data_IF_411224829843
#
_entry.id   IF_411224829843
#
_cell.length_a   1.000
_cell.length_b   1.000
_cell.length_c   1.000
_cell.angle_alpha   90.00
_cell.angle_beta   90.00
_cell.angle_gamma   90.00
#
_symmetry.space_group_name_H-M   'P 1'
#
loop_
_entity.id
_entity.type
_entity.pdbx_description
1 polymer ?
#
# COMPACT_ATOMS: atom_id res chain seq x y z
N UNK A 1 21.64 0.26 2.04
CA UNK A 1 20.81 0.35 1.18
C UNK A 1 20.55 1.66 1.22
N UNK A 2 19.96 2.36 0.38
CA UNK A 2 19.43 4.10 0.04
C UNK A 2 18.27 3.65 -0.63
N UNK A 3 16.91 4.93 0.40
CA UNK A 3 16.08 5.13 -0.66
C UNK A 3 15.65 5.19 -1.90
N UNK A 4 14.99 4.70 -3.00
CA UNK A 4 14.81 5.06 -4.12
C UNK A 4 13.85 5.99 -4.50
N UNK A 5 12.47 5.17 -4.15
CA UNK A 5 10.87 5.45 -4.69
C UNK A 5 9.73 5.71 -3.24
N UNK A 6 8.88 6.09 -2.95
CA UNK A 6 7.79 6.31 -1.73
C UNK A 6 6.40 5.97 -2.24
N UNK A 7 5.76 5.52 -1.12
CA UNK A 7 4.48 5.26 -1.63
C UNK A 7 3.26 5.35 -0.37
N UNK A 8 2.51 5.55 0.07
CA UNK A 8 1.59 5.30 1.05
C UNK A 8 0.59 4.05 0.80
N UNK A 9 0.27 3.54 1.81
CA UNK A 9 -1.41 2.38 1.81
C UNK A 9 -2.51 3.65 1.50
N UNK A 10 -3.20 3.20 0.54
CA UNK A 10 -4.24 3.73 0.54
C UNK A 10 -5.52 2.68 0.13
N UNK A 11 -7.19 2.94 0.27
CA UNK A 11 -8.05 2.48 -0.44
C UNK A 11 -8.73 3.01 -1.74
N UNK A 12 -8.56 1.68 -2.63
CA UNK A 12 -9.13 1.65 -3.64
C UNK A 12 -10.58 1.88 -4.05
N UNK A 13 -11.50 2.49 -4.27
CA UNK A 13 -12.76 2.29 -4.33
C UNK A 13 -13.71 2.41 -5.39
N UNK A 14 -14.51 1.41 -6.01
CA UNK A 14 -15.16 1.94 -7.00
C UNK A 14 -16.58 2.49 -6.94
N UNK A 15 -16.66 3.50 -7.62
CA UNK A 15 -17.57 4.72 -7.55
C UNK A 15 -18.88 4.53 -7.94
N UNK A 16 -19.12 3.25 -9.23
CA UNK A 16 -20.49 2.68 -9.05
C UNK A 16 -20.92 2.58 -8.06
N UNK A 17 -20.30 1.40 -7.39
CA UNK A 17 -20.79 0.55 -6.04
C UNK A 17 -21.35 1.56 -4.64
N UNK A 18 -20.29 2.70 -5.12
CA UNK A 18 -20.53 3.87 -4.02
C UNK A 18 -21.95 4.67 -4.28
N UNK A 19 -21.99 4.67 -5.30
CA UNK A 19 -22.94 5.79 -6.07
C UNK A 19 -24.91 4.53 -5.81
N UNK A 20 -24.37 3.37 -6.11
CA UNK A 20 -25.70 2.58 -5.97
C UNK A 20 -25.86 2.24 -4.59
N UNK A 21 -25.16 2.30 -3.81
CA UNK A 21 -25.66 1.51 -2.21
C UNK A 21 -25.77 3.35 -1.07
N UNK A 22 -25.45 4.77 -1.98
CA UNK A 22 -25.51 5.82 -1.43
C UNK A 22 -24.71 6.02 -0.26
N UNK A 23 -23.26 5.58 -0.74
CA UNK A 23 -21.94 5.48 0.64
C UNK A 23 -20.80 6.01 0.18
N UNK A 24 -20.06 6.96 1.43
CA UNK A 24 -18.96 7.85 0.49
C UNK A 24 -17.77 6.49 0.74
N UNK A 25 -16.70 6.91 0.09
CA UNK A 25 -15.71 6.16 -0.11
C UNK A 25 -14.70 6.11 1.57
N UNK A 26 -14.28 4.98 1.69
CA UNK A 26 -13.63 5.02 3.51
C UNK A 26 -12.88 5.72 3.91
N UNK A 27 -12.58 6.66 4.70
CA UNK A 27 -11.50 7.46 5.01
C UNK A 27 -11.13 7.09 5.94
N UNK A 28 -11.14 6.00 6.95
CA UNK A 28 -10.97 5.37 8.14
C UNK A 28 -10.58 3.82 7.84
N UNK A 29 -9.72 3.47 8.46
CA UNK A 29 -9.57 1.85 8.86
C UNK A 29 -10.49 1.21 9.64
N UNK A 30 -11.57 2.10 10.02
CA UNK A 30 -12.64 1.49 10.68
C UNK A 30 -13.91 1.60 9.78
N UNK A 31 -13.51 2.29 8.78
CA UNK A 31 -15.26 2.29 7.77
C UNK A 31 -14.96 0.85 6.79
N UNK A 32 -13.95 0.53 6.80
CA UNK A 32 -13.90 -0.93 6.13
C UNK A 32 -14.67 -2.14 6.78
N UNK A 33 -15.00 -1.61 8.34
CA UNK A 33 -15.87 -2.74 8.87
C UNK A 33 -17.23 -2.36 8.88
N UNK A 34 -17.58 -1.26 8.03
CA UNK A 34 -19.04 -0.66 8.02
C UNK A 34 -19.75 -2.12 7.18
N UNK A 35 -21.11 -2.22 7.50
CA UNK A 35 -21.72 -3.66 7.00
C UNK A 35 -22.29 -3.61 5.18
N UNK A 36 -22.02 -2.25 5.34
CA UNK A 36 -22.03 -1.66 3.59
C UNK A 36 -21.02 -2.46 2.54
N UNK A 37 -19.89 -2.71 2.80
CA UNK A 37 -18.58 -3.66 2.43
C UNK A 37 -18.69 -4.93 2.98
N UNK A 38 -19.60 -5.39 3.77
CA UNK A 38 -19.71 -7.00 3.92
C UNK A 38 -19.25 -7.93 2.93
N UNK A 39 -18.48 -8.61 2.83
CA UNK A 39 -17.83 -9.44 1.75
C UNK A 39 -17.66 -8.78 0.83
N UNK A 40 -16.75 -7.64 0.11
CA UNK A 40 -16.78 -6.54 -0.39
C UNK A 40 -15.67 -6.38 -0.77
N UNK A 41 -14.77 -6.31 0.30
CA UNK A 41 -12.86 -5.64 0.07
C UNK A 41 -12.13 -7.23 0.06
N UNK A 42 -11.30 -6.41 -0.93
CA UNK A 42 -9.78 -7.24 -1.47
C UNK A 42 -8.58 -6.88 -0.58
N UNK A 43 -7.62 -7.55 -0.38
CA UNK A 43 -6.34 -7.65 -0.70
C UNK A 43 -5.80 -9.06 -0.44
N UNK A 44 -4.19 -8.67 -0.89
CA UNK A 44 -3.13 -9.77 -0.48
C UNK A 44 -3.28 -10.25 0.93
N UNK A 45 -2.63 -11.26 1.11
CA UNK A 45 -2.10 -12.18 2.09
C UNK A 45 -1.11 -11.13 2.75
N UNK A 46 -0.70 -10.76 4.18
CA UNK A 46 0.41 -10.26 4.99
C UNK A 46 1.80 -11.28 4.78
N UNK A 47 1.60 -12.71 4.44
CA UNK A 47 2.83 -13.28 4.11
C UNK A 47 3.20 -13.14 2.24
N UNK A 48 2.24 -12.82 1.55
CA UNK A 48 2.62 -12.93 -0.06
C UNK A 48 3.13 -11.70 -0.12
N UNK A 49 2.87 -10.70 -0.03
CA UNK A 49 2.74 -9.02 -0.07
C UNK A 49 3.68 -8.22 0.65
N UNK A 50 4.61 -7.34 0.58
CA UNK A 50 4.75 -6.40 1.20
C UNK A 50 4.01 -5.25 1.56
N UNK A 51 3.34 -5.03 0.04
CA UNK A 51 2.01 -4.06 0.79
C UNK A 51 0.83 -4.54 1.96
N UNK A 52 0.48 -5.79 1.61
CA UNK A 52 -0.19 -6.06 3.05
C UNK A 52 0.42 -6.36 4.27
N UNK A 53 1.55 -6.45 4.11
CA UNK A 53 2.59 -6.81 5.32
C UNK A 53 2.50 -5.30 5.73
N UNK A 54 3.04 -4.64 5.22
CA UNK A 54 3.07 -2.71 5.58
C UNK A 54 1.42 -2.41 6.39
N UNK A 55 0.11 -2.81 5.68
CA UNK A 55 -0.99 -2.77 6.04
C UNK A 55 -1.07 -3.15 7.37
N UNK A 56 -0.96 -4.31 7.45
CA UNK A 56 -0.64 -5.14 8.76
C UNK A 56 0.45 -4.65 10.20
N UNK A 57 1.29 -4.33 9.57
CA UNK A 57 2.40 -3.65 10.40
C UNK A 57 2.11 -1.75 10.70
N UNK A 58 1.10 -1.34 9.99
CA UNK A 58 0.89 -0.12 10.71
C UNK A 58 0.10 0.05 11.74
N UNK A 59 -0.95 -0.78 11.02
CA UNK A 59 -2.23 -1.36 12.05
C UNK A 59 -1.94 -1.84 14.03
N UNK A 60 -0.67 -2.54 13.57
CA UNK A 60 -0.38 -3.11 14.96
C UNK A 60 0.66 -1.65 15.18
N UNK A 61 1.60 -0.98 14.99
CA UNK A 61 2.59 0.00 15.23
C UNK A 61 1.12 1.28 15.49
N UNK A 62 0.17 1.33 15.15
CA UNK A 62 -1.20 2.42 15.51
C UNK A 62 -1.58 1.89 17.08
N UNK A 63 -2.05 0.73 16.97
CA UNK A 63 -3.06 0.02 18.31
C UNK A 63 -2.51 -0.83 18.85
N UNK A 64 -1.07 -1.77 18.76
CA UNK A 64 -0.45 -2.72 19.34
C UNK A 64 -0.62 -3.76 18.37
N UNK A 65 -0.23 -5.15 19.03
CA UNK A 65 -0.62 -6.31 18.18
C UNK A 65 -2.14 -7.06 18.40
N UNK A 66 -2.16 -6.86 19.81
CA UNK A 66 -3.47 -7.78 19.85
C UNK A 66 -4.67 -7.00 19.42
N UNK A 67 -5.09 -5.57 19.79
CA UNK A 67 -5.78 -4.68 19.25
C UNK A 67 -6.17 -4.81 17.86
N UNK A 68 -4.48 -4.85 16.89
CA UNK A 68 -4.29 -5.11 15.37
C UNK A 68 -5.36 -6.56 15.59
N UNK A 69 -4.85 -7.56 16.13
CA UNK A 69 -5.45 -8.81 15.36
C UNK A 69 -6.73 -8.92 15.50
N UNK A 70 -7.47 -7.90 16.72
CA UNK A 70 -9.08 -8.36 16.76
C UNK A 70 -9.40 -7.33 15.67
N UNK A 71 -9.15 -6.66 15.36
CA UNK A 71 -9.55 -5.62 14.50
C UNK A 71 -9.46 -6.76 13.04
N UNK A 72 -8.64 -7.52 12.88
CA UNK A 72 -8.03 -7.99 11.89
C UNK A 72 -9.28 -9.24 11.33
N UNK A 73 -9.22 -9.52 12.61
CA UNK A 73 -10.06 -10.84 12.71
C UNK A 73 -11.65 -10.62 12.52
N UNK A 74 -12.40 -8.98 12.84
CA UNK A 74 -13.28 -8.67 12.55
C UNK A 74 -13.49 -8.68 11.28
N UNK A 75 -12.45 -7.74 10.72
CA UNK A 75 -12.24 -7.86 9.07
C UNK A 75 -12.12 -8.68 8.37
N UNK A 76 -11.60 -9.80 8.80
CA UNK A 76 -11.31 -10.98 7.45
C UNK A 76 -13.02 -12.03 8.02
N UNK A 77 -13.79 -11.77 8.72
CA UNK A 77 -14.89 -12.17 8.88
C UNK A 77 -15.92 -11.74 8.45
N UNK A 78 -16.19 -10.02 8.47
CA UNK A 78 -17.09 -9.39 7.85
C UNK A 78 -16.96 -9.17 6.53
N UNK A 79 -15.78 -8.48 5.98
CA UNK A 79 -15.68 -7.26 4.66
C UNK A 79 -14.80 -8.22 4.01
N UNK A 80 -14.06 -8.94 4.78
CA UNK A 80 -13.21 -9.49 3.19
C UNK A 80 -13.66 -10.59 2.22
N UNK A 81 -13.86 -10.34 1.12
CA UNK A 81 -14.45 -10.98 0.03
C UNK A 81 -13.60 -12.38 0.04
N UNK A 82 -11.91 -11.65 -0.31
CA UNK A 82 -10.99 -13.00 -0.59
C UNK A 82 -9.66 -12.07 -0.91
N UNK A 83 -8.51 -12.96 -0.05
CA UNK A 83 -6.83 -12.25 -0.17
C UNK A 83 -6.38 -12.82 -1.88
N UNK A 84 -5.56 -12.00 -2.50
CA UNK A 84 -4.96 -11.80 -3.48
C UNK A 84 -3.42 -12.56 -2.69
N UNK A 85 -2.75 -13.20 -4.03
CA UNK A 85 -1.14 -13.15 -3.47
C UNK A 85 -0.58 -12.15 -4.13
N UNK A 86 -0.74 -11.12 -4.89
CA UNK A 86 -0.30 -9.92 -5.47
C UNK A 86 -0.88 -8.67 -4.54
N UNK A 87 0.29 -7.58 -3.98
CA UNK A 87 -0.28 -6.94 -3.19
C UNK A 87 -1.50 -5.54 -4.88
N UNK A 88 -1.37 -6.06 -6.13
CA UNK A 88 -1.95 -5.27 -6.62
C UNK A 88 -2.90 -5.71 -7.33
N UNK A 89 -3.36 -7.06 -6.78
CA UNK A 89 -4.67 -8.06 -7.43
C UNK A 89 -5.73 -7.39 -7.10
N UNK A 90 -5.85 -6.72 -6.17
CA UNK A 90 -7.19 -6.11 -5.33
C UNK A 90 -7.93 -4.66 -6.08
N UNK A 91 -7.25 -4.08 -7.28
CA UNK A 91 -7.09 -3.24 -7.87
C UNK A 91 -8.10 -2.98 -9.38
N UNK A 92 -7.63 -4.13 -10.06
CA UNK A 92 -8.56 -4.14 -11.41
C UNK A 92 -9.72 -4.90 -11.04
N UNK A 93 -10.05 -5.60 -9.60
CA UNK A 93 -11.22 -6.23 -9.33
C UNK A 93 -12.26 -4.89 -8.62
N UNK A 94 -11.28 -4.45 -7.68
CA UNK A 94 -12.42 -2.66 -7.41
C UNK A 94 -12.39 -2.43 -8.92
N UNK A 95 -11.72 -2.08 -9.95
CA UNK A 95 -11.77 -1.40 -10.84
C UNK A 95 -13.08 -1.82 -11.74
N UNK A 96 -12.88 -3.85 -11.57
CA UNK A 96 -14.47 -4.10 -12.38
C UNK A 96 -15.46 -4.05 -11.80
N UNK A 97 -15.45 -3.63 -10.62
CA UNK A 97 -16.95 -3.92 -9.75
C UNK A 97 -16.73 -5.49 -9.14
N UNK A 98 -15.83 -6.36 -9.16
CA UNK A 98 -16.19 -7.29 -8.50
C UNK A 98 -15.77 -7.18 -6.70
N UNK A 99 -15.08 -6.02 -6.27
CA UNK A 99 -15.12 -5.49 -4.97
C UNK A 99 -15.27 -4.33 -4.72
N UNK A 100 -16.31 -4.19 -3.90
CA UNK A 100 -16.31 -2.60 -3.34
C UNK A 100 -15.12 -1.62 -3.38
N UNK A 101 -14.00 -2.08 -2.68
CA UNK A 101 -12.37 -1.85 -2.01
C UNK A 101 -11.76 -2.62 -1.88
N UNK A 102 -10.67 -1.98 -2.82
CA UNK A 102 -8.91 -2.99 -2.24
C UNK A 102 -8.42 -1.92 -1.64
N UNK A 103 -7.28 -2.48 -0.57
CA UNK A 103 -6.03 -1.82 -0.25
C UNK A 103 -4.62 -2.04 -1.01
N UNK A 104 -4.16 -1.21 -1.56
CA UNK A 104 -2.84 -1.02 -1.88
C UNK A 104 -2.21 0.57 -1.88
N UNK A 105 -1.37 -0.09 -2.76
CA UNK A 105 0.09 1.54 -2.42
C UNK A 105 -0.74 2.27 -3.10
N UNK A 106 -0.86 4.28 -2.89
CA UNK A 106 -1.03 5.08 -3.64
C UNK A 106 -0.78 4.89 -5.41
N UNK A 107 0.70 4.77 -5.68
CA UNK A 107 1.29 4.88 -6.64
C UNK A 107 0.76 3.43 -7.73
N UNK A 108 0.41 2.70 -7.06
CA UNK A 108 -0.15 0.98 -7.87
C UNK A 108 -1.71 1.72 -8.03
N UNK A 109 -2.10 2.28 -7.40
CA UNK A 109 -3.92 2.64 -7.56
C UNK A 109 -4.03 3.80 -8.30
N UNK A 110 -3.05 4.83 -8.68
CA UNK A 110 -3.12 5.47 -9.87
C UNK A 110 -2.87 4.98 -10.78
N UNK A 111 -1.64 4.05 -11.24
CA UNK A 111 -1.28 3.53 -12.30
C UNK A 111 -1.97 2.69 -12.85
N UNK A 112 -2.75 2.16 -12.06
CA UNK A 112 -2.85 0.19 -12.71
C UNK A 112 -4.87 0.47 -12.29
N UNK A 113 -5.73 1.24 -11.53
CA UNK A 113 -6.46 1.80 -11.13
C UNK A 113 -7.41 3.75 -12.22
N UNK A 114 -6.40 4.33 -11.51
CA UNK A 114 -7.20 5.85 -11.95
C UNK A 114 -7.08 5.81 -13.90
N UNK A 115 -5.61 6.01 -13.71
CA UNK A 115 -5.04 5.89 -15.10
C UNK A 115 -5.59 4.73 -16.56
N UNK A 116 -5.89 4.13 -15.72
CA UNK A 116 -6.75 2.85 -16.90
C UNK A 116 -8.50 3.07 -17.21
N UNK A 117 -8.70 4.10 -16.31
CA UNK A 117 -9.87 4.98 -16.68
C UNK A 117 -11.15 3.82 -15.79
N UNK A 118 -10.60 2.63 -14.95
CA UNK A 118 -12.14 2.48 -14.05
C UNK A 118 -12.62 3.30 -13.37
N UNK A 119 -13.73 3.44 -13.08
CA UNK A 119 -14.49 4.12 -12.05
C UNK A 119 -14.43 3.87 -10.46
N UNK A 120 -12.84 4.13 -10.21
CA UNK A 120 -12.84 4.40 -9.18
C UNK A 120 -12.39 6.23 -8.28
N UNK A 121 -12.20 5.51 -7.08
CA UNK A 121 -11.03 7.00 -6.04
C UNK A 121 -10.13 6.03 -5.19
N UNK A 122 -9.73 7.00 -4.81
CA UNK A 122 -8.38 6.82 -3.84
C UNK A 122 -8.63 7.66 -2.97
N UNK A 123 -8.48 7.03 -1.41
CA UNK A 123 -8.75 7.67 -0.07
C UNK A 123 -8.16 7.30 0.77
N UNK A 124 -7.42 7.73 1.54
CA UNK A 124 -6.86 7.29 2.59
C UNK A 124 -7.13 7.36 3.93
N UNK A 125 -6.34 6.57 4.93
CA UNK A 125 -7.03 6.26 6.57
C UNK A 125 -7.08 7.43 7.04
N UNK A 126 -7.64 8.66 8.01
CA UNK A 126 -7.71 10.14 8.76
C UNK A 126 -6.66 9.24 9.85
N UNK A 127 -6.95 8.69 10.15
CA UNK A 127 -6.33 8.33 11.40
C UNK A 127 -4.44 8.44 11.39
N UNK A 128 -4.02 8.33 9.91
CA UNK A 128 -2.75 8.09 9.49
C UNK A 128 -2.44 6.38 8.48
N UNK A 129 -1.78 6.25 7.73
CA UNK A 129 -1.58 5.13 7.25
C UNK A 129 0.16 4.98 7.24
N UNK A 130 0.46 4.00 6.99
CA UNK A 130 1.77 3.74 7.04
C UNK A 130 2.49 3.57 5.08
N UNK A 131 3.42 3.52 4.91
CA UNK A 131 4.46 3.83 3.65
C UNK A 131 5.53 2.88 3.44
N UNK A 132 5.54 2.46 2.47
CA UNK A 132 7.07 2.18 1.96
C UNK A 132 7.78 3.14 1.29
N UNK A 133 9.57 2.67 1.39
CA UNK A 133 10.55 3.12 1.01
C UNK A 133 11.38 1.94 0.30
N UNK A 134 11.07 2.08 -1.02
CA UNK A 134 11.53 1.45 -1.77
C UNK A 134 13.27 1.54 -2.22
N UNK A 135 14.22 0.43 -1.60
CA UNK A 135 15.72 0.65 -1.97
C UNK A 135 16.19 -0.01 -2.82
N UNK A 136 17.31 0.63 -3.26
CA UNK A 136 18.50 0.17 -3.96
C UNK A 136 19.55 -0.12 -2.79
N UNK A 137 20.29 -1.31 -3.05
CA UNK A 137 21.50 -1.42 -2.48
C UNK A 137 22.89 -2.65 -3.14
N UNK A 138 23.74 -2.40 -3.06
CA UNK A 138 24.66 -2.99 -4.13
C UNK A 138 25.32 -4.54 -2.88
N UNK A 139 24.98 -5.26 -3.72
CA UNK A 139 25.45 -6.66 -3.77
C UNK A 139 27.29 -6.79 -3.09
N UNK A 140 27.11 -7.44 -2.09
CA UNK A 140 28.42 -7.82 -1.49
C UNK A 140 29.21 -8.34 -2.45
N UNK A 141 30.66 -8.06 -3.42
CA UNK A 141 31.35 -9.22 -4.15
C UNK A 141 30.42 -8.69 -5.64
N UNK A 142 30.07 -7.83 -5.63
CA UNK A 142 29.61 -7.88 -6.75
C UNK A 142 30.94 -7.83 -7.92
N UNK A 143 30.73 -7.88 -9.34
CA UNK A 143 32.19 -7.78 -9.88
C UNK A 143 32.62 -6.78 -10.71
N UNK A 144 31.60 -5.82 -10.37
CA UNK A 144 31.77 -4.30 -10.68
C UNK A 144 31.28 -3.19 -9.83
N UNK A 145 31.99 -3.04 -8.82
CA UNK A 145 31.47 -2.61 -7.55
C UNK A 145 31.35 -0.95 -7.76
N UNK A 146 32.28 -0.34 -8.53
CA UNK A 146 32.76 1.20 -9.12
C UNK A 146 31.41 1.28 -9.90
N UNK A 147 31.54 0.46 -11.08
CA UNK A 147 30.16 0.79 -11.84
C UNK A 147 28.50 1.10 -11.34
N UNK A 148 28.29 -0.36 -10.19
CA UNK A 148 27.26 -0.47 -9.47
C UNK A 148 27.42 1.11 -8.56
N UNK A 149 28.15 1.73 -8.07
CA UNK A 149 27.80 2.97 -7.83
C UNK A 149 27.48 3.89 -8.56
N UNK A 150 28.62 4.18 -9.71
CA UNK A 150 27.93 4.97 -10.94
C UNK A 150 26.46 4.82 -10.60
N UNK A 151 26.12 3.85 -11.26
CA UNK A 151 24.63 3.22 -11.54
C UNK A 151 23.78 4.26 -10.42
N UNK A 152 23.82 3.90 -9.33
CA UNK A 152 23.03 4.23 -7.54
C UNK A 152 23.67 6.18 -7.61
N UNK A 153 24.16 6.07 -7.96
CA UNK A 153 24.69 7.88 -7.95
C UNK A 153 23.45 8.74 -9.08
N UNK A 154 24.15 7.88 -10.40
CA UNK A 154 22.82 8.41 -11.58
C UNK A 154 21.32 8.21 -11.16
N UNK A 155 20.92 7.16 -10.41
CA UNK A 155 19.70 7.13 -9.89
C UNK A 155 18.83 7.82 -9.14
N UNK A 156 19.69 8.69 -8.37
CA UNK A 156 19.68 9.87 -7.50
C UNK A 156 19.78 10.99 -8.51
N UNK A 157 19.50 11.22 -9.94
CA UNK A 157 19.77 12.92 -10.72
C UNK A 157 18.36 12.90 -10.42
N UNK A 158 18.29 14.50 -10.84
CA UNK A 158 16.92 14.53 -11.56
C UNK A 158 16.33 13.82 -12.61
N UNK A 159 17.53 13.39 -13.56
CA UNK A 159 16.87 12.56 -15.10
C UNK A 159 16.51 11.62 -14.99
N UNK A 160 16.95 11.14 -14.20
CA UNK A 160 16.60 9.44 -13.62
C UNK A 160 15.56 9.44 -12.68
N UNK A 161 14.94 10.35 -12.44
CA UNK A 161 13.91 10.09 -11.10
C UNK A 161 12.70 10.95 -11.55
N UNK A 162 13.12 11.75 -12.92
CA UNK A 162 11.52 11.82 -13.97
C UNK A 162 11.05 10.92 -14.51
N UNK A 163 11.98 10.28 -14.84
CA UNK A 163 11.33 8.39 -15.41
C UNK A 163 10.22 8.17 -14.26
N UNK A 164 10.41 8.29 -13.11
CA UNK A 164 9.49 7.87 -12.18
C UNK A 164 8.07 8.63 -12.89
N UNK A 165 7.62 9.80 -13.37
CA UNK A 165 6.26 10.05 -13.57
C UNK A 165 5.58 8.84 -14.34
N UNK A 166 6.67 8.06 -15.75
CA UNK A 166 5.83 7.27 -16.12
C UNK A 166 5.31 5.92 -15.71
N UNK A 167 5.35 5.59 -14.28
CA UNK A 167 5.53 4.71 -13.91
C UNK A 167 4.30 5.06 -12.25
N UNK A 168 4.09 6.43 -12.35
CA UNK A 168 3.28 6.65 -11.33
C UNK A 168 4.25 6.82 -9.75
N UNK A 169 5.24 6.70 -9.90
CA UNK A 169 5.96 6.19 -8.69
C UNK A 169 6.73 7.82 -8.04
N UNK A 170 6.49 8.09 -6.77
CA UNK A 170 7.13 8.92 -6.32
C UNK A 170 8.45 9.79 -6.41
N UNK A 171 9.25 10.14 -6.41
CA UNK A 171 10.98 10.17 -6.87
C UNK A 171 11.03 10.45 -4.88
N UNK A 172 12.49 10.24 -4.65
CA UNK A 172 12.87 10.50 -3.58
C UNK A 172 13.33 11.99 -3.93
N UNK A 173 14.26 12.09 -5.05
CA UNK A 173 14.79 13.91 -5.29
C UNK A 173 13.69 15.06 -5.29
N UNK A 174 13.95 15.77 -4.24
CA UNK A 174 12.69 17.49 -4.31
C UNK A 174 12.93 18.04 -5.54
N UNK A 175 13.69 17.60 -6.59
CA UNK A 175 13.94 18.89 -7.29
C UNK A 175 13.22 18.11 -9.14
N UNK A 176 12.72 16.36 -8.39
CA UNK A 176 12.33 15.82 -9.58
C UNK A 176 10.69 15.90 -10.07
N UNK A 177 10.20 15.72 -11.14
CA UNK A 177 8.84 16.31 -11.28
C UNK A 177 8.14 15.32 -10.37
N UNK A 178 7.00 14.99 -9.60
CA UNK A 178 6.02 14.25 -9.67
C UNK A 178 4.70 14.15 -11.25
N UNK A 179 4.57 13.04 -10.91
CA UNK A 179 3.38 12.30 -12.19
C UNK A 179 2.27 13.19 -11.63
N UNK A 180 1.19 13.82 -12.98
CA UNK A 180 0.06 14.12 -12.49
C UNK A 180 -0.76 13.20 -11.86
N UNK A 181 -2.01 13.45 -10.69
CA UNK A 181 -2.69 13.04 -10.00
C UNK A 181 -1.97 12.21 -8.67
N UNK A 182 -0.33 12.27 -8.54
CA UNK A 182 0.06 11.79 -7.82
C UNK A 182 -0.07 12.33 -5.81
N UNK A 183 -0.04 11.10 -5.53
CA UNK A 183 -0.38 11.95 -3.98
C UNK A 183 1.11 11.96 -3.18
N UNK A 184 1.43 12.73 -2.72
CA UNK A 184 2.68 12.60 -2.16
C UNK A 184 2.76 12.01 -0.52
N UNK A 185 3.64 12.14 0.17
CA UNK A 185 3.84 11.49 1.31
C UNK A 185 3.54 12.67 2.41
N UNK A 186 3.81 13.79 1.82
CA UNK A 186 3.21 15.58 2.47
C UNK A 186 1.54 15.78 2.13
N UNK A 187 0.43 14.98 1.30
CA UNK A 187 -0.83 15.26 1.57
C UNK A 187 -1.68 14.23 2.31
N UNK A 188 -0.76 13.39 2.96
CA UNK A 188 -1.33 12.23 3.79
C UNK A 188 -1.28 11.92 4.94
N UNK A 189 -2.02 11.55 5.70
CA UNK A 189 -1.50 11.78 7.53
C UNK A 189 -1.02 10.37 7.37
N UNK A 190 0.62 10.54 7.41
CA UNK A 190 1.52 9.15 7.93
C UNK A 190 1.76 8.81 9.70
N UNK A 191 1.35 7.63 9.58
CA UNK A 191 2.24 7.52 11.45
C UNK A 191 3.38 7.45 11.48
N UNK A 192 3.93 7.46 12.14
CA UNK A 192 5.71 7.80 13.04
C UNK A 192 6.41 5.71 12.50
N UNK A 193 6.31 5.16 10.90
CA UNK A 193 6.30 4.27 10.52
C UNK A 193 7.63 3.71 10.83
N UNK A 194 7.89 2.82 11.81
CA UNK A 194 9.31 2.43 12.22
C UNK A 194 9.84 1.07 11.21
N UNK A 195 10.23 1.77 9.82
CA UNK A 195 10.56 0.28 9.16
C UNK A 195 11.53 -0.58 9.91
N UNK A 196 12.56 -0.14 10.72
CA UNK A 196 13.43 -1.08 11.25
C UNK A 196 12.56 -2.58 12.07
N UNK A 197 11.84 -2.15 12.66
CA UNK A 197 11.31 -3.21 14.02
C UNK A 197 10.00 -3.88 12.74
N UNK A 198 9.54 -3.68 11.86
CA UNK A 198 8.94 -3.78 11.23
C UNK A 198 9.02 -4.90 10.52
N UNK A 199 10.27 -4.46 10.29
CA UNK A 199 11.41 -5.51 9.25
C UNK A 199 11.89 -6.76 10.25
N UNK A 200 12.10 -6.26 11.58
CA UNK A 200 12.96 -7.02 12.64
C UNK A 200 11.92 -8.17 13.16
N UNK A 201 10.65 -7.33 13.05
CA UNK A 201 9.66 -8.49 13.53
C UNK A 201 8.85 -9.25 12.83
N UNK A 202 8.86 -9.08 11.30
CA UNK A 202 7.77 -10.11 10.16
C UNK A 202 8.00 -11.16 10.22
N UNK A 203 8.66 -11.75 10.80
CA UNK A 203 8.21 -13.32 10.83
C UNK A 203 7.25 -13.66 11.67
N UNK A 204 7.72 -12.61 13.42
CA UNK A 204 6.40 -13.23 14.08
C UNK A 204 5.11 -12.81 14.08
N UNK A 205 4.76 -11.55 13.29
CA UNK A 205 3.88 -10.90 13.14
C UNK A 205 2.75 -12.18 12.02
N UNK A 206 3.46 -11.85 10.94
CA UNK A 206 3.23 -12.55 9.98
C UNK A 206 2.41 -14.01 11.11
N UNK A 207 3.36 -15.45 11.15
CA UNK A 207 2.96 -16.40 12.08
C UNK A 207 1.72 -15.41 13.31
N UNK A 208 1.71 -14.28 13.84
CA UNK A 208 0.37 -14.21 14.77
C UNK A 208 -0.74 -14.33 14.07
N UNK A 209 -0.42 -13.72 12.59
CA UNK A 209 -1.65 -12.84 11.65
C UNK A 209 -2.55 -14.37 11.65
N UNK A 210 -1.31 -15.72 11.02
CA UNK A 210 -1.61 -17.02 10.43
C UNK A 210 -2.53 -17.87 11.56
N UNK A 211 -2.16 -17.85 12.94
CA UNK A 211 -2.63 -18.34 14.29
C UNK A 211 -4.11 -17.66 14.41
N UNK A 212 -3.82 -16.48 14.58
CA UNK A 212 -5.34 -15.89 14.42
C UNK A 212 -6.34 -15.91 13.55
N UNK A 213 -6.09 -15.92 12.62
CA UNK A 213 -7.12 -15.91 11.32
C UNK A 213 -7.24 -17.13 10.73
N UNK A 214 -5.88 -18.12 10.79
CA UNK A 214 -6.26 -19.30 10.42
C UNK A 214 -5.96 -19.70 8.69
N UNK A 215 -5.33 -18.55 8.01
CA UNK A 215 -5.26 -18.52 6.51
C UNK A 215 -3.99 -18.39 5.99
#
# INVERSE_FOLDING_TARGET
WTGFYSGAIGFISNTEFLEENNVEAPTSWRDLLDPVFENNVAMAYPYTSGTAYTTYATIVQMVGQEEALDWWEEFDEQSIHHYTKSGTGCIPQAGLGEVAVGIAFSHDILAKGVKQGYPVKMTFPEEGTGYEVGGLSMIKGAPEPELAKQFIDWCYTVEAQNLFQDYNRLPVNPDATVAEGSVTLDDVKLIDYDHIWAGENKDKLIQAWRDRIGK
#
